data_IF_643828852609
#
_entry.id   IF_643828852609
#
_cell.length_a   1.000
_cell.length_b   1.000
_cell.length_c   1.000
_cell.angle_alpha   90.00
_cell.angle_beta   90.00
_cell.angle_gamma   90.00
#
_symmetry.space_group_name_H-M   'P 1'
#
loop_
_entity.id
_entity.type
_entity.pdbx_description
1 polymer ?
#
# COMPACT_ATOMS: atom_id res chain seq x y z
N UNK A 1 10.94 -26.69 -6.42
CA UNK A 1 10.72 -25.54 -5.49
C UNK A 1 10.99 -25.06 -4.53
N UNK A 2 11.35 -24.06 -4.17
CA UNK A 2 11.76 -23.44 -3.06
C UNK A 2 10.62 -23.04 -2.10
N UNK A 3 9.52 -23.29 -1.10
CA UNK A 3 8.50 -22.46 -0.50
C UNK A 3 8.99 -21.55 -0.32
N UNK A 4 8.69 -20.55 -0.82
CA UNK A 4 9.06 -19.01 -0.25
C UNK A 4 8.46 -18.92 1.06
N UNK A 5 9.13 -18.83 2.02
CA UNK A 5 8.21 -18.75 3.90
C UNK A 5 7.47 -17.34 3.42
N UNK A 6 6.71 -17.56 3.10
CA UNK A 6 5.48 -15.63 3.41
C UNK A 6 5.68 -16.32 4.68
N UNK A 7 6.22 -14.12 4.85
CA UNK A 7 6.20 -14.03 6.44
C UNK A 7 4.49 -13.83 7.24
N UNK A 8 3.56 -13.48 5.82
CA UNK A 8 1.94 -13.69 6.43
C UNK A 8 1.63 -14.90 6.23
N UNK A 9 2.58 -16.03 6.22
CA UNK A 9 1.93 -17.78 6.41
C UNK A 9 2.43 -17.95 7.69
N UNK A 10 3.12 -17.33 8.48
CA UNK A 10 4.20 -17.65 9.67
C UNK A 10 2.93 -17.84 11.13
N UNK A 11 3.33 -18.86 11.87
CA UNK A 11 2.67 -18.67 13.26
C UNK A 11 2.41 -17.63 13.78
N UNK A 12 1.76 -17.08 14.32
CA UNK A 12 1.18 -16.02 15.44
C UNK A 12 2.31 -16.39 16.43
N UNK A 13 2.62 -15.44 17.22
CA UNK A 13 2.79 -15.65 18.83
C UNK A 13 1.73 -15.77 19.37
N UNK A 14 0.49 -16.24 19.03
CA UNK A 14 -0.52 -16.21 20.18
C UNK A 14 -1.32 -18.16 20.04
N UNK A 15 -1.05 -18.48 20.84
CA UNK A 15 -2.00 -20.07 20.21
C UNK A 15 -2.81 -20.12 20.63
N UNK A 16 -4.09 -21.27 20.09
CA UNK A 16 -5.26 -21.36 20.64
C UNK A 16 -6.40 -20.01 20.77
N UNK A 17 -6.25 -19.21 19.33
CA UNK A 17 -6.94 -18.08 19.85
C UNK A 17 -8.46 -18.57 19.71
N UNK A 18 -8.67 -19.49 19.26
CA UNK A 18 -10.46 -20.42 19.53
C UNK A 18 -10.91 -20.31 20.62
N UNK A 19 -9.95 -20.61 21.54
CA UNK A 19 -10.34 -21.09 22.94
C UNK A 19 -10.01 -19.48 23.86
N UNK A 20 -9.49 -18.45 23.01
CA UNK A 20 -9.59 -16.90 24.09
C UNK A 20 -10.72 -16.43 24.24
N UNK A 21 -10.92 -16.11 24.98
CA UNK A 21 -12.45 -14.74 25.68
C UNK A 21 -12.10 -13.59 24.44
N UNK A 22 -13.01 -13.12 24.40
CA UNK A 22 -13.12 -11.91 23.30
C UNK A 22 -12.26 -10.80 24.02
N UNK A 23 -11.85 -10.75 25.36
CA UNK A 23 -11.34 -9.73 26.01
C UNK A 23 -9.86 -10.22 25.75
N UNK A 24 -9.44 -11.38 26.03
CA UNK A 24 -8.27 -11.61 25.59
C UNK A 24 -7.57 -10.90 23.89
N UNK A 25 -8.82 -11.56 23.15
CA UNK A 25 -8.27 -11.48 21.53
C UNK A 25 -8.50 -10.11 21.31
N UNK A 26 -8.86 -8.95 21.91
CA UNK A 26 -9.03 -8.04 22.00
C UNK A 26 -7.58 -7.28 22.25
N UNK A 27 -7.36 -6.93 23.61
CA UNK A 27 -5.70 -7.20 24.15
C UNK A 27 -4.61 -7.68 23.30
N UNK A 28 -4.61 -8.75 22.82
CA UNK A 28 -3.88 -9.46 21.78
C UNK A 28 -3.56 -8.48 20.77
N UNK A 29 -5.03 -8.22 19.75
CA UNK A 29 -4.66 -7.30 18.83
C UNK A 29 -4.22 -6.10 18.97
N UNK A 30 -4.44 -5.38 20.12
CA UNK A 30 -4.09 -3.90 20.35
C UNK A 30 -2.15 -3.87 21.14
N UNK A 31 -2.14 -5.17 21.65
CA UNK A 31 -0.75 -5.38 21.45
C UNK A 31 -0.05 -5.50 20.10
N UNK A 32 -0.33 -6.24 19.23
CA UNK A 32 0.00 -6.05 18.11
C UNK A 32 -0.05 -4.98 17.53
N UNK A 33 -1.13 -3.63 17.23
CA UNK A 33 -1.28 -2.79 16.58
C UNK A 33 -0.05 -1.79 17.14
N UNK A 34 0.01 -1.44 18.50
CA UNK A 34 1.16 -1.82 19.40
C UNK A 34 2.58 -0.94 18.81
N UNK A 35 3.23 -1.96 18.02
CA UNK A 35 4.32 -2.66 17.23
C UNK A 35 4.88 -2.16 16.68
N UNK A 36 3.46 -2.01 15.53
CA UNK A 36 3.22 -1.65 14.18
C UNK A 36 4.14 0.11 13.98
N UNK A 37 3.93 0.95 14.94
CA UNK A 37 4.04 2.45 15.25
C UNK A 37 5.98 1.97 15.50
N UNK A 38 6.28 1.05 16.13
CA UNK A 38 7.44 0.97 16.63
C UNK A 38 8.52 0.86 14.74
N UNK A 39 7.93 -0.16 14.60
CA UNK A 39 8.21 -0.88 12.66
C UNK A 39 8.75 0.35 11.97
N UNK A 40 7.68 0.85 12.22
CA UNK A 40 7.46 2.07 10.63
C UNK A 40 8.60 3.13 11.77
N UNK A 41 8.97 3.30 12.98
CA UNK A 41 9.94 4.52 13.48
C UNK A 41 11.35 3.91 12.94
N UNK A 42 11.56 2.61 13.26
CA UNK A 42 13.44 1.98 12.65
C UNK A 42 13.41 1.66 11.25
N UNK A 43 11.82 2.25 10.54
CA UNK A 43 12.06 2.22 9.06
C UNK A 43 12.44 3.89 8.67
N UNK A 44 12.25 4.82 8.96
CA UNK A 44 12.15 6.79 8.82
C UNK A 44 13.43 7.15 8.43
N UNK A 45 14.52 6.55 8.47
CA UNK A 45 15.59 6.68 7.60
C UNK A 45 15.50 6.68 6.05
N UNK A 46 14.55 5.06 6.08
CA UNK A 46 14.21 4.64 4.51
C UNK A 46 12.86 5.49 4.03
N UNK A 47 12.21 6.17 5.17
CA UNK A 47 11.14 6.87 4.46
C UNK A 47 11.37 8.17 4.30
N UNK A 48 12.40 8.55 4.84
CA UNK A 48 12.92 9.92 4.86
C UNK A 48 13.82 9.93 3.16
N UNK A 49 14.90 9.33 3.12
CA UNK A 49 14.94 9.12 1.80
C UNK A 49 13.92 9.09 0.80
N UNK A 50 13.29 7.99 0.49
CA UNK A 50 12.16 7.93 -0.39
C UNK A 50 11.57 9.43 -0.41
N UNK A 51 10.86 10.30 0.76
CA UNK A 51 10.32 11.20 0.23
C UNK A 51 11.30 12.54 -0.37
N UNK A 52 12.44 12.47 0.48
CA UNK A 52 13.29 13.24 -0.19
C UNK A 52 14.09 13.01 -1.62
N UNK A 53 13.69 11.81 -2.88
CA UNK A 53 13.87 11.47 -3.80
C UNK A 53 12.36 12.06 -4.53
N UNK A 54 11.25 12.09 -4.23
CA UNK A 54 10.32 12.13 -4.54
C UNK A 54 9.56 13.34 -4.34
N UNK A 55 10.13 14.40 -3.24
CA UNK A 55 9.65 15.64 -3.43
C UNK A 55 9.90 16.95 -4.55
N UNK A 56 11.82 16.62 -5.10
CA UNK A 56 11.72 17.32 -6.12
C UNK A 56 11.15 17.33 -7.89
N UNK A 57 10.77 16.14 -7.61
CA UNK A 57 10.11 15.79 -8.80
C UNK A 57 8.91 16.27 -9.01
N UNK A 58 7.79 15.89 -7.92
CA UNK A 58 6.49 16.80 -7.78
C UNK A 58 6.40 18.01 -7.64
N UNK A 59 7.63 18.92 -7.02
CA UNK A 59 7.74 20.12 -7.42
C UNK A 59 8.22 20.68 -8.93
N UNK A 60 8.53 20.14 -9.92
CA UNK A 60 8.74 20.29 -11.15
C UNK A 60 7.28 19.59 -12.25
N UNK A 61 6.31 19.20 -11.23
CA UNK A 61 5.34 19.21 -12.44
C UNK A 61 5.00 17.74 -12.09
N UNK A 62 5.87 16.68 -11.30
CA UNK A 62 5.41 14.88 -12.08
C UNK A 62 4.41 14.57 -10.94
N UNK A 63 3.77 13.74 -11.23
CA UNK A 63 3.29 12.64 -10.53
C UNK A 63 3.60 12.02 -9.66
N UNK A 64 2.97 11.04 -8.64
CA UNK A 64 3.04 9.98 -7.77
C UNK A 64 2.07 9.11 -7.97
N UNK A 65 2.50 8.38 -8.47
CA UNK A 65 1.87 6.30 -8.48
C UNK A 65 1.88 6.03 -7.67
N UNK A 66 0.86 5.49 -7.02
CA UNK A 66 0.58 3.91 -5.66
C UNK A 66 0.05 2.76 -6.96
N UNK A 67 1.17 1.88 -6.76
CA UNK A 67 0.76 1.02 -7.53
C UNK A 67 0.82 -0.05 -6.49
N UNK A 68 -0.15 -0.93 -6.77
CA UNK A 68 -0.78 -2.52 -5.61
C UNK A 68 -1.85 -2.73 -5.65
N UNK A 69 -2.01 -3.87 -4.88
CA UNK A 69 -2.80 -5.55 -4.67
C UNK A 69 -3.50 -5.34 -3.73
N UNK A 70 -4.52 -5.83 -3.59
CA UNK A 70 -5.46 -6.02 -2.06
C UNK A 70 -5.50 -4.92 -1.45
N UNK A 71 -5.46 -5.12 -0.27
CA UNK A 71 -5.35 -4.07 0.75
C UNK A 71 -4.45 -2.45 0.60
N UNK A 72 -3.33 -2.81 0.03
CA UNK A 72 -2.40 -2.09 -0.31
C UNK A 72 -2.73 -0.82 -1.20
N UNK A 73 -3.43 -1.50 -2.64
CA UNK A 73 -3.91 -1.21 -3.47
C UNK A 73 -5.02 -0.26 -2.92
N UNK A 74 -6.24 -0.91 -2.39
CA UNK A 74 -7.15 0.18 -1.64
C UNK A 74 -6.75 1.71 -0.94
N UNK A 75 -5.36 0.96 -0.02
CA UNK A 75 -4.98 2.30 0.53
C UNK A 75 -4.28 3.23 -0.21
N UNK A 76 -3.68 2.91 -1.11
CA UNK A 76 -3.09 3.67 -2.15
C UNK A 76 -4.30 4.83 -3.05
N UNK A 77 -5.65 4.10 -3.23
CA UNK A 77 -6.67 5.03 -4.10
C UNK A 77 -7.29 5.93 -3.66
N UNK A 78 -7.62 4.98 -1.56
CA UNK A 78 -8.43 5.91 -0.66
C UNK A 78 -7.13 7.33 -0.69
N UNK A 79 -6.14 7.20 -0.18
CA UNK A 79 -4.95 7.97 0.16
C UNK A 79 -4.94 9.35 -1.19
N UNK A 80 -4.64 9.03 -2.77
CA UNK A 80 -5.21 9.29 -4.08
C UNK A 80 -6.43 10.40 -3.60
N UNK A 81 -7.39 10.00 -3.28
CA UNK A 81 -8.90 10.54 -3.51
C UNK A 81 -9.00 11.67 -2.67
N UNK A 82 -8.17 11.09 -1.11
CA UNK A 82 -8.10 12.22 0.14
C UNK A 82 -7.52 13.70 -0.26
N UNK A 83 -6.62 13.59 -0.96
CA UNK A 83 -5.20 14.40 -0.73
C UNK A 83 -5.94 15.85 -1.80
N UNK A 84 -7.06 15.74 -2.91
CA UNK A 84 -7.76 17.36 -3.34
C UNK A 84 -8.67 17.60 -2.52
N UNK A 85 -9.50 17.05 -1.76
CA UNK A 85 -10.38 17.94 -1.01
C UNK A 85 -9.73 18.41 0.43
N UNK A 86 -8.67 17.39 0.87
CA UNK A 86 -8.05 17.88 1.83
C UNK A 86 -7.24 18.97 1.54
N UNK A 87 -6.28 19.25 0.98
CA UNK A 87 -4.71 20.01 0.32
C UNK A 87 -5.34 20.76 -0.84
N UNK A 88 -6.11 20.78 -1.37
CA UNK A 88 -6.70 21.50 -2.65
C UNK A 88 -5.93 21.37 -4.23
N UNK A 89 -4.93 20.18 -3.86
CA UNK A 89 -4.17 19.63 -4.78
C UNK A 89 -5.10 18.73 -6.24
N UNK A 90 -4.56 18.95 -7.65
CA UNK A 90 -5.14 18.51 -8.63
C UNK A 90 -5.53 17.07 -8.53
N UNK A 91 -6.46 16.61 -8.96
CA UNK A 91 -6.71 14.90 -8.90
C UNK A 91 -5.77 14.45 -9.65
N UNK A 92 -4.90 14.81 -10.54
CA UNK A 92 -4.32 13.76 -11.31
C UNK A 92 -2.96 13.96 -10.37
N UNK A 93 -2.63 14.48 -9.43
CA UNK A 93 -0.91 14.80 -9.01
C UNK A 93 -0.68 13.38 -8.44
N UNK A 94 -1.87 12.98 -7.37
CA UNK A 94 -1.06 11.51 -6.90
C UNK A 94 -2.50 10.65 -7.54
N UNK A 95 -2.23 9.42 -8.32
CA UNK A 95 -2.99 8.17 -8.65
C UNK A 95 -2.87 7.45 -7.92
N UNK A 96 -4.03 6.13 -7.42
CA UNK A 96 -3.54 5.00 -6.87
C UNK A 96 -4.38 4.10 -8.21
N UNK A 97 -3.57 2.98 -8.29
CA UNK A 97 -3.70 2.25 -9.53
C UNK A 97 -3.17 0.58 -8.63
N UNK A 98 -4.90 -0.31 -8.48
CA UNK A 98 -4.77 -1.52 -7.95
C UNK A 98 -4.97 -2.32 -9.01
N UNK A 99 -4.63 -3.60 -8.96
CA UNK A 99 -4.64 -4.60 -9.21
C UNK A 99 -6.08 -5.06 -9.91
N UNK A 100 -6.71 -5.37 -11.00
CA UNK A 100 -8.24 -5.71 -11.00
C UNK A 100 -8.74 -4.71 -11.15
N UNK A 101 -8.41 -3.36 -11.16
CA UNK A 101 -9.51 -2.31 -11.54
C UNK A 101 -9.94 -1.45 -10.48
N UNK A 102 -10.92 -0.79 -10.67
CA UNK A 102 -11.99 -0.06 -10.10
C UNK A 102 -13.57 -1.61 -9.40
N UNK A 103 -13.35 -2.32 -10.00
CA UNK A 103 -13.83 -3.85 -9.33
C UNK A 103 -12.95 -4.27 -8.54
N UNK A 104 -11.79 -4.10 -8.20
CA UNK A 104 -10.98 -4.74 -7.04
C UNK A 104 -10.79 -3.38 -5.98
N UNK A 105 -11.64 -2.65 -5.88
CA UNK A 105 -12.10 -1.46 -4.45
C UNK A 105 -12.96 -1.95 -3.94
N UNK A 106 -14.05 -2.62 -4.33
CA UNK A 106 -14.92 -3.15 -3.89
C UNK A 106 -15.42 -4.90 -3.35
N UNK A 107 -14.64 -5.59 -4.40
CA UNK A 107 -14.91 -6.97 -4.49
C UNK A 107 -13.15 -7.58 -4.78
N UNK A 108 -13.24 -8.96 -4.30
CA UNK A 108 -11.96 -9.53 -4.52
C UNK A 108 -12.23 -9.87 -5.80
N UNK A 109 -10.63 -9.61 -6.76
CA UNK A 109 -10.56 -10.09 -7.97
C UNK A 109 -9.29 -10.99 -7.58
N UNK A 110 -9.69 -12.26 -7.87
CA UNK A 110 -8.47 -13.55 -7.37
C UNK A 110 -7.38 -13.13 -8.94
N UNK A 111 -6.12 -13.92 -8.42
CA UNK A 111 -5.04 -13.98 -9.24
C UNK A 111 -4.46 -12.09 -10.33
N UNK A 112 -5.42 -11.58 -9.91
CA UNK A 112 -5.05 -10.04 -10.23
C UNK A 112 -3.34 -9.47 -10.14
N UNK A 113 -3.01 -9.96 -9.29
CA UNK A 113 -1.75 -9.55 -8.13
C UNK A 113 -0.88 -10.63 -8.74
N UNK A 114 -1.04 -11.64 -9.51
CA UNK A 114 -0.20 -12.79 -10.31
C UNK A 114 0.56 -12.50 -11.62
N UNK A 115 -0.23 -11.24 -11.90
CA UNK A 115 0.06 -10.63 -13.58
C UNK A 115 0.68 -9.18 -13.50
N UNK A 116 2.51 -9.90 -13.10
CA UNK A 116 3.63 -8.86 -13.52
C UNK A 116 3.11 -7.69 -14.44
N UNK A 117 2.94 -8.54 -15.02
CA UNK A 117 2.88 -7.37 -16.64
C UNK A 117 1.57 -6.30 -16.70
N UNK A 118 0.75 -6.64 -15.74
CA UNK A 118 -0.70 -6.10 -15.38
C UNK A 118 -0.51 -4.35 -15.03
N UNK A 119 0.57 -4.67 -14.40
CA UNK A 119 0.70 -3.23 -13.42
C UNK A 119 1.41 -2.31 -14.00
N UNK A 120 2.29 -2.73 -14.92
CA UNK A 120 2.97 -1.59 -15.93
C UNK A 120 1.88 -1.60 -17.06
N UNK A 121 1.46 -1.84 -17.32
CA UNK A 121 0.23 -1.67 -18.57
C UNK A 121 -0.52 -0.99 -18.30
N UNK A 122 -1.45 -0.63 -16.70
CA UNK A 122 -2.02 0.27 -16.10
C UNK A 122 -1.21 1.73 -16.34
N UNK A 123 -0.19 1.35 -15.60
CA UNK A 123 0.82 2.63 -15.56
C UNK A 123 1.06 3.54 -16.91
N UNK A 124 1.40 2.90 -17.76
CA UNK A 124 1.85 3.09 -18.76
C UNK A 124 0.67 3.71 -19.97
N UNK A 125 -0.59 3.44 -19.35
CA UNK A 125 -1.59 4.12 -20.01
C UNK A 125 -1.90 5.74 -19.66
N UNK A 126 -1.10 5.96 -18.15
CA UNK A 126 -1.15 7.66 -17.94
C UNK A 126 0.23 8.22 -18.84
N UNK A 127 0.78 7.25 -19.40
CA UNK A 127 2.57 7.99 -20.42
C UNK A 127 3.56 8.41 -18.92
N UNK A 128 4.23 7.62 -18.02
CA UNK A 128 4.63 8.02 -17.04
C UNK A 128 5.58 8.72 -17.90
N UNK A 129 6.81 10.24 -17.19
CA UNK A 129 7.67 10.72 -17.32
C UNK A 129 8.87 10.21 -16.39
N UNK A 130 9.69 11.16 -16.78
CA UNK A 130 11.08 10.57 -15.57
C UNK A 130 11.03 11.90 -14.32
N UNK A 131 9.86 12.66 -14.53
CA UNK A 131 9.85 13.38 -13.23
C UNK A 131 8.13 12.70 -12.37
N UNK A 132 7.74 11.82 -12.69
CA UNK A 132 7.19 11.18 -12.09
C UNK A 132 7.83 9.97 -11.38
N UNK A 133 7.30 9.69 -10.04
CA UNK A 133 7.44 8.85 -8.99
C UNK A 133 6.64 7.38 -8.74
N UNK A 134 6.97 6.41 -8.65
CA UNK A 134 5.98 5.16 -8.38
C UNK A 134 6.38 4.46 -7.10
N UNK A 135 5.63 4.01 -6.26
CA UNK A 135 5.48 3.48 -5.17
C UNK A 135 5.00 2.35 -5.09
#
# INVERSE_FOLDING_TARGET
MKTENKITEQPSRYDHLEQMSVAELLLHINEEDMLVAEAVRKAMPQIQALVEAIEPRMKRGGRLFYVGAGTSGRLGVLEASELPPTFGVPEDWVIGLIAGGDKALRHAVENAEDIAEQGWKDLASFQPTADDAVI
#
